data_IF_202711568951
#
_entry.id   IF_202711568951
#
_cell.length_a   1.000
_cell.length_b   1.000
_cell.length_c   1.000
_cell.angle_alpha   90.00
_cell.angle_beta   90.00
_cell.angle_gamma   90.00
#
_symmetry.space_group_name_H-M   'P 1'
#
loop_
_entity.id
_entity.type
_entity.pdbx_description
1 polymer ?
#
# COMPACT_ATOMS: atom_id res chain seq x y z
N UNK A 1 10.53 8.61 36.39
CA UNK A 1 10.89 8.43 34.77
C UNK A 1 12.09 8.01 34.15
N UNK A 2 12.96 8.84 34.53
CA UNK A 2 14.03 8.93 34.40
C UNK A 2 15.10 8.03 34.06
N UNK A 3 15.13 7.28 35.42
CA UNK A 3 15.54 5.38 35.56
C UNK A 3 14.97 4.63 34.47
N UNK A 4 13.71 4.76 33.48
CA UNK A 4 13.08 3.97 32.68
C UNK A 4 13.71 4.02 31.28
N UNK A 5 14.15 5.32 31.49
CA UNK A 5 14.97 5.69 30.01
C UNK A 5 15.53 4.31 29.06
N UNK A 6 17.06 4.25 30.12
CA UNK A 6 17.49 3.00 29.45
C UNK A 6 16.80 1.44 29.21
N UNK A 7 16.25 1.49 30.06
CA UNK A 7 15.30 0.11 30.46
C UNK A 7 14.14 -0.26 29.25
N UNK A 8 12.99 0.93 28.84
CA UNK A 8 12.75 1.14 27.85
C UNK A 8 12.91 0.85 26.67
N UNK A 9 13.97 0.97 25.84
CA UNK A 9 14.66 0.29 24.37
C UNK A 9 14.91 -1.15 24.87
N UNK A 10 15.53 -1.38 26.17
CA UNK A 10 15.92 -2.67 26.36
C UNK A 10 14.59 -3.65 26.15
N UNK A 11 13.93 -3.53 26.93
CA UNK A 11 12.35 -4.30 27.37
C UNK A 11 11.32 -4.32 25.98
N UNK A 12 11.28 -3.09 25.05
CA UNK A 12 10.30 -3.19 24.08
C UNK A 12 10.01 -3.99 23.15
N UNK A 13 11.16 -5.17 23.27
CA UNK A 13 10.99 -6.07 22.39
C UNK A 13 10.15 -7.89 22.44
N UNK A 14 9.55 -7.54 24.07
CA UNK A 14 8.80 -8.56 24.39
C UNK A 14 7.10 -7.74 24.71
N UNK A 15 6.18 -8.60 24.79
CA UNK A 15 4.88 -8.36 24.86
C UNK A 15 4.95 -7.66 26.01
N UNK A 16 5.22 -7.55 27.03
CA UNK A 16 4.88 -7.11 28.26
C UNK A 16 5.44 -5.76 28.12
N UNK A 17 6.57 -5.92 27.84
CA UNK A 17 7.99 -4.53 27.90
C UNK A 17 7.54 -3.81 27.05
N UNK A 18 6.75 -4.08 25.54
CA UNK A 18 5.94 -3.41 24.49
C UNK A 18 4.45 -2.48 25.54
N UNK A 19 3.99 -3.12 25.92
CA UNK A 19 2.80 -2.43 26.98
C UNK A 19 3.18 -1.70 28.11
N UNK A 20 4.06 -2.25 28.88
CA UNK A 20 4.93 -0.87 29.63
C UNK A 20 4.79 0.49 29.18
N UNK A 21 5.75 0.13 27.94
CA UNK A 21 6.35 1.58 27.08
C UNK A 21 5.40 2.12 26.59
N UNK A 22 4.40 1.32 26.32
CA UNK A 22 2.76 2.32 25.99
C UNK A 22 2.30 2.79 26.94
N UNK A 23 2.43 2.39 28.54
CA UNK A 23 1.73 3.10 29.63
C UNK A 23 2.37 4.36 29.78
N UNK A 24 3.95 4.13 29.67
CA UNK A 24 4.98 5.24 29.95
C UNK A 24 4.22 6.52 28.57
N UNK A 25 4.02 5.79 27.32
CA UNK A 25 3.97 7.39 26.73
C UNK A 25 2.63 7.46 26.67
N UNK A 26 1.77 7.26 27.02
CA UNK A 26 0.32 7.26 27.59
C UNK A 26 -0.27 7.92 28.54
N UNK A 27 0.76 7.79 29.75
CA UNK A 27 0.74 8.32 30.82
C UNK A 27 1.49 9.51 31.29
N UNK A 28 2.62 9.43 30.37
CA UNK A 28 3.72 10.46 30.23
C UNK A 28 2.93 11.86 30.17
N UNK A 29 3.52 13.05 30.61
CA UNK A 29 3.88 14.48 30.34
C UNK A 29 3.95 14.98 28.83
N UNK A 30 3.73 16.11 28.48
CA UNK A 30 4.59 16.24 27.14
C UNK A 30 6.12 16.27 27.31
N UNK A 31 6.76 16.81 28.60
CA UNK A 31 8.01 16.52 29.01
C UNK A 31 8.41 15.10 28.62
N UNK A 32 7.86 14.45 29.52
CA UNK A 32 8.48 12.93 29.71
C UNK A 32 8.19 11.57 28.04
N UNK A 33 7.21 12.87 27.47
CA UNK A 33 7.15 11.94 25.53
C UNK A 33 8.37 12.71 25.14
N UNK A 34 8.64 13.77 25.54
CA UNK A 34 9.85 14.34 24.63
C UNK A 34 10.83 13.56 24.57
N UNK A 35 11.19 13.11 26.54
CA UNK A 35 12.57 12.93 26.70
C UNK A 35 12.29 10.81 25.81
N UNK A 36 11.22 10.17 26.05
CA UNK A 36 10.85 8.89 25.77
C UNK A 36 11.17 8.71 23.95
N UNK A 37 10.60 9.79 23.16
CA UNK A 37 10.35 9.46 22.00
C UNK A 37 12.08 10.03 21.60
N UNK A 38 13.11 10.52 21.84
CA UNK A 38 14.31 11.04 22.07
C UNK A 38 15.32 9.51 22.59
N UNK A 39 14.91 8.76 23.43
CA UNK A 39 15.45 8.04 23.37
C UNK A 39 15.84 6.51 22.71
N UNK A 40 14.59 6.38 21.69
CA UNK A 40 13.97 5.41 20.58
C UNK A 40 15.16 5.83 19.57
N UNK A 41 15.87 7.24 19.92
CA UNK A 41 16.79 7.35 18.44
C UNK A 41 18.15 6.38 18.42
N UNK A 42 18.17 6.32 17.22
CA UNK A 42 19.02 4.94 16.49
C UNK A 42 18.59 3.58 16.63
N UNK A 43 17.43 3.52 17.23
CA UNK A 43 16.80 2.24 17.37
C UNK A 43 15.66 2.09 16.46
N UNK A 44 15.54 3.19 15.80
CA UNK A 44 13.94 3.50 15.65
C UNK A 44 13.78 2.22 14.19
N UNK A 45 14.44 1.80 13.27
CA UNK A 45 14.74 0.76 12.58
C UNK A 45 14.18 -0.59 13.01
N UNK A 46 15.20 -0.45 13.96
CA UNK A 46 14.82 -1.65 14.74
C UNK A 46 13.71 -2.42 15.43
N UNK A 47 13.00 -1.08 16.17
CA UNK A 47 11.87 -1.19 16.52
C UNK A 47 10.69 -1.29 15.62
N UNK A 48 10.81 -0.96 14.30
CA UNK A 48 9.77 -0.80 13.29
C UNK A 48 10.16 -2.42 12.98
N UNK A 49 10.49 -2.90 12.61
CA UNK A 49 10.77 -4.38 12.31
C UNK A 49 10.42 -5.37 13.46
N UNK A 50 10.20 -4.83 15.40
CA UNK A 50 10.09 -5.96 16.17
C UNK A 50 8.45 -6.29 15.89
N UNK A 51 8.32 -7.35 16.86
CA UNK A 51 6.91 -8.45 16.67
C UNK A 51 6.08 -7.16 17.62
N UNK A 52 6.78 -6.96 18.88
CA UNK A 52 5.80 -6.20 19.76
C UNK A 52 6.53 -4.61 20.34
N UNK A 53 7.28 -4.31 19.60
CA UNK A 53 8.39 -3.16 19.07
C UNK A 53 7.44 -2.42 18.27
N UNK A 54 7.16 -2.44 17.47
CA UNK A 54 6.58 -2.09 16.59
C UNK A 54 5.13 -1.17 17.05
N UNK A 55 4.39 -1.90 18.10
CA UNK A 55 3.26 -1.18 18.96
C UNK A 55 3.55 0.38 19.54
N UNK A 56 4.52 -0.04 20.02
CA UNK A 56 5.08 1.64 20.79
C UNK A 56 5.15 2.52 19.44
N UNK A 57 5.51 2.31 18.85
CA UNK A 57 5.65 3.49 17.61
C UNK A 57 4.08 3.91 17.11
N UNK A 58 3.24 2.64 16.80
CA UNK A 58 1.95 3.31 17.04
C UNK A 58 1.23 3.91 17.71
N UNK A 59 1.65 3.93 19.25
CA UNK A 59 1.14 4.32 20.17
C UNK A 59 1.60 5.83 20.20
N UNK A 60 3.02 6.00 19.95
CA UNK A 60 3.39 7.22 19.55
C UNK A 60 2.64 8.39 18.83
N UNK A 61 2.73 7.85 18.07
CA UNK A 61 1.58 8.22 16.32
C UNK A 61 0.26 8.41 16.95
N UNK A 62 -0.38 8.26 18.16
CA UNK A 62 -1.53 8.19 18.40
C UNK A 62 -1.58 9.28 19.98
N UNK A 63 -0.74 9.54 20.35
CA UNK A 63 -0.81 10.04 21.76
C UNK A 63 0.75 11.50 21.37
N UNK A 64 1.31 11.47 20.82
CA UNK A 64 2.07 12.70 21.34
C UNK A 64 1.97 13.88 20.13
N UNK A 65 1.68 14.60 20.71
CA UNK A 65 1.07 16.08 19.88
C UNK A 65 2.51 16.68 19.73
N UNK A 66 3.37 17.28 20.16
CA UNK A 66 4.46 17.46 19.37
C UNK A 66 5.16 16.16 17.85
N UNK A 67 4.28 16.75 16.85
CA UNK A 67 4.69 15.59 15.95
C UNK A 67 6.25 16.09 14.84
N UNK A 68 6.27 17.36 15.27
CA UNK A 68 7.70 17.77 14.58
C UNK A 68 9.08 16.88 15.19
N UNK A 69 8.62 17.15 16.46
CA UNK A 69 9.88 16.28 17.20
C UNK A 69 9.44 14.55 16.73
N UNK A 70 8.52 13.90 16.41
CA UNK A 70 8.54 12.31 16.45
C UNK A 70 8.87 12.74 14.64
N UNK A 71 8.71 13.71 13.65
CA UNK A 71 9.12 13.48 12.23
C UNK A 71 10.52 13.63 12.59
N UNK A 72 11.09 14.57 13.06
CA UNK A 72 12.50 14.71 13.24
C UNK A 72 13.31 13.68 14.18
N UNK A 73 12.44 12.62 14.60
CA UNK A 73 13.79 11.38 15.32
C UNK A 73 13.50 10.35 14.84
N UNK A 74 11.79 10.00 14.81
CA UNK A 74 11.39 8.70 14.39
C UNK A 74 11.46 8.85 12.69
N UNK A 75 10.56 9.64 12.05
CA UNK A 75 10.31 9.40 10.82
C UNK A 75 11.69 10.19 9.85
N UNK A 76 12.61 10.28 10.48
CA UNK A 76 13.75 10.50 9.73
C UNK A 76 14.54 9.31 9.79
N UNK A 77 14.34 8.82 10.83
CA UNK A 77 15.24 7.30 10.54
C UNK A 77 14.79 6.16 9.71
N UNK A 78 13.21 5.97 9.69
CA UNK A 78 12.12 5.14 9.05
C UNK A 78 12.34 5.72 7.65
N UNK A 79 13.04 7.06 7.02
CA UNK A 79 12.59 7.48 5.72
C UNK A 79 13.95 6.89 5.18
N UNK A 80 14.83 7.16 6.29
CA UNK A 80 16.88 6.78 5.53
C UNK A 80 16.77 4.90 5.60
N UNK A 81 16.05 5.12 6.19
CA UNK A 81 15.91 3.04 6.01
C UNK A 81 14.47 2.41 5.26
N UNK A 82 14.02 3.14 4.64
CA UNK A 82 12.53 3.17 4.38
C UNK A 82 11.91 1.66 3.09
N UNK A 83 13.38 1.64 2.58
CA UNK A 83 13.02 0.43 1.86
C UNK A 83 13.40 -1.25 2.26
N UNK A 84 14.39 -1.16 3.55
CA UNK A 84 14.17 -2.40 4.23
C UNK A 84 12.85 -2.42 4.98
N UNK A 85 12.51 -1.15 5.55
CA UNK A 85 11.06 -1.35 6.41
C UNK A 85 10.01 -1.83 5.62
N UNK A 86 9.90 -1.60 4.10
CA UNK A 86 8.98 -1.25 3.45
C UNK A 86 8.98 -3.28 3.17
N UNK A 87 10.38 -4.17 3.44
CA UNK A 87 10.29 -5.34 2.95
C UNK A 87 9.89 -5.98 4.13
N UNK A 88 10.20 -5.65 5.70
CA UNK A 88 9.75 -6.45 6.85
C UNK A 88 8.08 -6.56 7.10
N UNK A 89 7.77 -7.31 7.71
CA UNK A 89 6.82 -7.73 8.18
C UNK A 89 5.72 -6.99 8.83
N UNK A 90 6.57 -6.60 9.51
CA UNK A 90 6.26 -5.24 11.17
C UNK A 90 6.31 -3.90 10.64
N UNK A 91 7.41 -3.95 9.79
CA UNK A 91 7.60 -2.55 9.29
C UNK A 91 6.53 -2.25 8.33
N UNK A 92 6.06 -2.71 7.60
CA UNK A 92 5.27 -2.63 6.63
C UNK A 92 3.77 -1.87 7.40
N UNK A 93 3.46 -2.72 8.67
CA UNK A 93 2.88 -2.33 9.76
C UNK A 93 2.43 -0.85 10.30
N UNK A 94 3.92 -0.41 10.44
CA UNK A 94 4.27 0.96 11.06
C UNK A 94 3.48 2.16 9.69
N UNK A 95 4.37 1.47 8.50
CA UNK A 95 3.60 2.39 7.23
C UNK A 95 2.37 2.46 7.15
N UNK A 96 1.55 1.65 7.04
CA UNK A 96 0.45 1.47 6.91
C UNK A 96 -0.61 2.17 7.84
N UNK A 97 0.12 2.07 8.76
CA UNK A 97 -0.48 3.12 9.91
C UNK A 97 -0.15 4.07 9.86
N UNK A 98 0.67 4.80 9.51
CA UNK A 98 0.88 6.21 8.96
C UNK A 98 0.14 6.73 8.09
N UNK A 99 -0.49 5.76 6.85
CA UNK A 99 -0.95 6.00 5.75
C UNK A 99 -2.55 6.40 6.34
N UNK A 100 -2.80 5.00 6.95
CA UNK A 100 -4.15 4.79 7.11
C UNK A 100 -4.42 4.23 8.92
N UNK A 101 -4.07 5.32 9.80
CA UNK A 101 -4.11 4.86 11.54
C UNK A 101 -5.60 3.86 11.36
N UNK A 102 -5.44 2.91 12.50
CA UNK A 102 -6.38 2.08 13.05
C UNK A 102 -7.34 1.53 11.49
N UNK A 103 -7.10 1.43 9.96
CA UNK A 103 -7.74 0.45 8.93
C UNK A 103 -8.33 -0.84 9.46
N UNK A 104 -9.58 -0.85 9.98
CA UNK A 104 -9.96 -2.27 9.35
C UNK A 104 -9.71 -3.53 8.79
N UNK A 105 -8.99 -2.51 7.65
CA UNK A 105 -8.41 -3.56 6.51
C UNK A 105 -6.76 -3.54 6.31
N UNK A 106 -6.33 -3.02 7.58
CA UNK A 106 -4.96 -3.78 7.58
C UNK A 106 -4.65 -4.62 9.05
N UNK A 107 -5.37 -4.26 10.21
CA UNK A 107 -5.53 -4.66 11.42
C UNK A 107 -6.51 -4.53 12.05
N UNK A 108 -6.36 -6.07 12.39
CA UNK A 108 -7.70 -6.96 13.19
C UNK A 108 -8.40 -6.35 14.58
N UNK A 109 -9.56 -6.11 14.72
CA UNK A 109 -10.02 -5.58 16.13
C UNK A 109 -8.82 -5.85 17.29
N UNK A 110 -8.83 -7.23 17.05
CA UNK A 110 -8.13 -7.69 18.22
C UNK A 110 -6.37 -6.59 18.68
N UNK A 111 -6.37 -5.95 17.31
CA UNK A 111 -4.98 -5.55 17.10
C UNK A 111 -4.85 -4.44 17.82
N UNK A 112 -6.38 -3.52 17.07
CA UNK A 112 -6.56 -2.55 17.79
C UNK A 112 -7.13 -2.28 19.14
N UNK A 113 -7.68 -3.18 19.56
CA UNK A 113 -8.08 -3.31 20.97
C UNK A 113 -6.55 -3.44 21.98
N UNK A 114 -5.53 -3.10 21.20
CA UNK A 114 -4.12 -2.80 22.14
C UNK A 114 -3.55 -1.71 22.08
N UNK A 115 -4.36 -0.73 21.71
CA UNK A 115 -4.25 0.71 21.20
C UNK A 115 -5.32 2.10 22.06
N UNK A 116 -6.45 0.95 21.59
CA UNK A 116 -7.75 1.66 22.39
C UNK A 116 -7.24 2.18 24.01
N UNK A 117 -6.97 1.89 25.05
CA UNK A 117 -6.33 2.69 26.37
C UNK A 117 -5.41 3.74 26.33
N UNK A 118 -5.13 4.01 25.55
CA UNK A 118 -4.04 4.88 24.90
C UNK A 118 -4.93 6.62 24.62
N UNK A 119 -6.64 6.19 24.24
CA UNK A 119 -7.12 6.87 24.00
C UNK A 119 -7.72 8.09 24.86
N UNK A 120 -7.94 9.43 24.82
CA UNK A 120 -8.55 10.16 25.58
C UNK A 120 -7.74 10.66 26.94
N UNK A 121 -6.40 10.31 26.69
CA UNK A 121 -5.16 10.32 27.79
C UNK A 121 -5.21 11.68 28.24
N UNK A 122 -4.62 12.12 29.79
CA UNK A 122 -4.51 13.01 30.09
C UNK A 122 -3.96 14.44 29.41
N UNK A 123 -2.78 13.55 28.40
CA UNK A 123 -1.84 14.58 27.88
C UNK A 123 -2.16 15.20 26.50
N UNK A 124 -2.61 14.17 25.83
CA UNK A 124 -2.50 14.27 24.50
C UNK A 124 -4.08 15.15 24.11
N UNK A 125 -3.65 16.35 23.71
CA UNK A 125 -4.58 17.74 23.68
C UNK A 125 -4.77 17.72 22.18
N UNK A 126 -4.01 17.40 21.23
CA UNK A 126 -4.04 17.74 19.54
C UNK A 126 -4.92 16.68 19.58
N UNK A 127 -6.14 16.30 18.59
CA UNK A 127 -6.76 15.75 18.11
C UNK A 127 -6.10 14.94 17.43
N UNK A 128 -6.72 13.24 17.28
CA UNK A 128 -5.60 12.22 16.61
C UNK A 128 -5.62 12.18 15.06
N UNK A 129 -6.73 13.09 14.36
CA UNK A 129 -6.92 13.01 12.92
C UNK A 129 -5.69 14.33 12.60
N UNK A 130 -5.53 15.17 13.52
CA UNK A 130 -4.96 16.26 12.95
C UNK A 130 -3.30 15.53 13.11
N UNK A 131 -3.26 14.86 14.24
CA UNK A 131 -1.44 14.14 14.14
C UNK A 131 -1.20 13.23 13.53
N UNK A 132 -2.40 12.58 12.86
CA UNK A 132 -2.09 11.30 11.89
C UNK A 132 -1.84 11.99 10.30
N UNK A 133 -2.56 13.48 10.11
CA UNK A 133 -2.42 13.78 8.88
C UNK A 133 -1.32 14.34 9.07
N UNK A 134 -1.17 15.69 10.00
CA UNK A 134 0.66 15.69 10.31
C UNK A 134 1.71 15.02 9.83
N UNK A 135 2.19 13.62 10.25
CA UNK A 135 2.45 12.12 10.40
C UNK A 135 2.58 11.64 8.62
N UNK A 136 1.11 11.55 8.05
CA UNK A 136 1.17 11.19 6.88
C UNK A 136 1.50 12.40 6.04
N UNK A 137 1.24 13.63 6.31
CA UNK A 137 2.16 14.48 5.21
C UNK A 137 3.84 14.23 5.09
N UNK A 138 4.57 14.11 6.47
CA UNK A 138 6.06 14.08 6.28
C UNK A 138 6.00 12.44 5.38
N UNK A 139 5.75 11.25 5.59
CA UNK A 139 6.08 10.15 5.25
C UNK A 139 5.58 9.96 3.98
N UNK A 140 4.47 10.45 3.20
CA UNK A 140 4.30 10.66 2.11
C UNK A 140 4.78 11.01 0.97
N UNK A 141 5.30 11.78 0.93
CA UNK A 141 6.49 11.88 -0.55
C UNK A 141 7.32 11.57 -0.39
N UNK A 142 8.41 11.02 0.44
CA UNK A 142 9.67 9.59 0.50
C UNK A 142 8.83 8.47 0.02
N UNK A 143 7.62 8.00 0.74
CA UNK A 143 7.36 6.70 0.37
C UNK A 143 6.53 6.78 -0.98
N UNK A 144 5.73 7.82 -1.82
CA UNK A 144 5.52 7.82 -2.75
C UNK A 144 6.83 7.63 -3.96
N UNK A 145 8.10 8.14 -3.86
CA UNK A 145 8.97 8.15 -4.59
C UNK A 145 9.38 7.19 -4.62
N UNK A 146 9.39 6.51 -3.68
CA UNK A 146 10.20 5.12 -3.66
C UNK A 146 9.61 3.93 -4.04
N UNK A 147 7.77 3.88 -4.10
CA UNK A 147 6.96 3.09 -4.53
C UNK A 147 7.06 3.59 -6.07
N UNK A 148 6.84 4.54 -6.56
CA UNK A 148 7.07 4.80 -8.18
C UNK A 148 8.05 4.37 -8.67
N UNK A 149 9.12 4.17 -8.23
CA UNK A 149 10.35 3.35 -8.56
C UNK A 149 10.27 2.17 -8.51
N UNK A 150 9.93 1.73 -8.11
CA UNK A 150 9.56 -0.28 -7.44
C UNK A 150 8.39 -0.47 -7.75
N UNK A 151 6.69 0.17 -8.25
CA UNK A 151 6.04 -0.10 -8.09
C UNK A 151 5.44 -1.53 -9.01
N UNK A 152 6.57 -1.94 -10.69
CA UNK A 152 5.85 -2.55 -11.52
C UNK A 152 6.35 -4.16 -10.58
N UNK A 153 7.44 -4.69 -9.87
CA UNK A 153 7.73 -5.49 -8.68
C UNK A 153 7.32 -5.85 -7.84
N UNK A 154 6.74 -4.72 -7.35
CA UNK A 154 5.90 -4.35 -6.04
C UNK A 154 4.51 -5.08 -6.08
N UNK A 155 4.01 -4.38 -6.69
CA UNK A 155 2.23 -4.95 -7.31
C UNK A 155 2.45 -6.32 -7.36
N UNK A 156 3.37 -7.21 -7.85
CA UNK A 156 3.42 -8.58 -8.19
C UNK A 156 3.88 -9.26 -6.62
N UNK A 157 3.83 -8.23 -5.83
CA UNK A 157 4.28 -9.04 -4.33
C UNK A 157 3.13 -9.48 -3.29
N UNK A 158 2.51 -10.56 -3.22
CA UNK A 158 1.72 -10.22 -2.07
C UNK A 158 1.90 -9.80 -1.07
N UNK A 159 3.39 -9.39 -0.13
CA UNK A 159 3.08 -8.81 1.12
C UNK A 159 3.39 -7.31 0.92
N UNK A 160 3.24 -6.80 -0.25
CA UNK A 160 3.70 -5.46 -0.52
C UNK A 160 2.86 -4.97 -1.04
N UNK A 161 2.01 -5.44 -1.49
CA UNK A 161 0.91 -5.41 -2.23
C UNK A 161 -0.66 -4.23 -1.57
N UNK A 162 -0.26 -4.42 -0.20
CA UNK A 162 -1.63 -3.69 0.36
C UNK A 162 -0.69 -1.97 0.50
N UNK A 163 0.45 -2.21 0.61
CA UNK A 163 1.36 -0.86 0.79
C UNK A 163 1.22 -0.31 -0.21
N UNK A 164 1.59 -0.75 -1.09
CA UNK A 164 1.26 0.04 -3.16
C UNK A 164 0.03 0.78 -3.30
N UNK A 165 -1.48 -0.20 -2.53
CA UNK A 165 -2.53 0.25 -2.42
C UNK A 165 -3.15 1.28 -1.59
N UNK A 166 -2.28 1.28 -0.62
CA UNK A 166 -2.97 2.47 0.55
C UNK A 166 -2.07 3.48 0.07
N UNK A 167 -0.67 3.38 -0.26
CA UNK A 167 0.13 5.07 -0.64
C UNK A 167 -0.58 5.41 -1.58
N UNK A 168 -1.11 4.47 -2.88
CA UNK A 168 -1.80 5.87 -3.79
C UNK A 168 -3.17 5.75 -3.08
N UNK A 169 -4.05 5.59 -2.08
CA UNK A 169 -4.68 5.75 -2.01
C UNK A 169 -5.19 6.96 -0.97
N UNK A 170 -3.70 7.16 -0.14
CA UNK A 170 -4.29 7.75 0.91
C UNK A 170 -2.75 8.65 1.45
N UNK A 171 -1.76 8.51 0.84
CA UNK A 171 -0.45 8.94 0.67
C UNK A 171 -0.65 10.73 0.24
N UNK A 172 -0.38 11.81 1.34
CA UNK A 172 -0.49 13.14 0.52
C UNK A 172 0.50 13.00 -0.01
N UNK A 173 0.28 14.07 -1.43
CA UNK A 173 1.07 14.52 -2.66
C UNK A 173 0.40 13.77 -3.88
N UNK A 174 1.45 14.24 -5.10
CA UNK A 174 1.01 13.72 -6.37
C UNK A 174 1.46 12.00 -6.11
N UNK A 175 0.43 11.36 -6.70
CA UNK A 175 0.97 9.93 -6.89
C UNK A 175 0.79 9.63 -8.24
N UNK A 176 0.83 10.73 -9.43
CA UNK A 176 0.85 10.14 -10.86
C UNK A 176 2.38 9.59 -11.28
N UNK A 177 3.30 9.70 -10.71
CA UNK A 177 4.76 9.27 -10.76
C UNK A 177 4.38 7.64 -10.74
N UNK A 178 3.75 7.18 -9.64
CA UNK A 178 3.35 5.71 -9.21
C UNK A 178 2.36 5.18 -10.47
N UNK A 179 1.04 5.60 -11.15
CA UNK A 179 0.66 5.12 -12.43
C UNK A 179 1.22 5.45 -13.67
N UNK A 180 2.44 6.80 -13.37
CA UNK A 180 3.62 6.33 -14.72
C UNK A 180 4.11 5.53 -15.13
N UNK A 181 4.81 4.88 -13.56
CA UNK A 181 5.71 3.48 -13.87
C UNK A 181 4.62 2.54 -14.38
N UNK A 182 3.88 2.10 -13.69
CA UNK A 182 2.69 0.88 -13.80
C UNK A 182 2.23 0.52 -15.14
N UNK A 183 2.33 1.78 -15.95
CA UNK A 183 1.71 2.13 -17.14
C UNK A 183 3.04 1.90 -18.25
N UNK A 184 4.16 2.83 -18.38
CA UNK A 184 5.09 2.59 -19.27
C UNK A 184 5.74 1.32 -18.99
N UNK A 185 6.03 1.12 -17.56
CA UNK A 185 6.75 -0.07 -17.57
C UNK A 185 6.03 -1.59 -17.22
N UNK A 186 5.39 -1.31 -16.44
CA UNK A 186 4.61 -2.71 -16.09
C UNK A 186 3.24 -2.93 -17.39
N UNK A 187 2.64 -1.93 -18.40
CA UNK A 187 1.31 -2.43 -18.85
C UNK A 187 1.76 -2.37 -20.52
N UNK A 188 2.72 -1.48 -20.39
CA UNK A 188 2.81 -0.79 -22.57
C UNK A 188 3.90 -1.84 -22.82
N UNK A 189 3.80 -3.37 -22.48
CA UNK A 189 4.56 -4.36 -22.82
C UNK A 189 3.46 -5.09 -23.65
N UNK A 190 4.44 -6.62 -24.40
CA UNK A 190 2.98 -7.98 -24.37
C UNK A 190 2.97 -8.36 -23.47
N UNK A 191 2.13 -9.12 -23.54
CA UNK A 191 1.17 -10.51 -22.44
C UNK A 191 2.56 -11.36 -22.29
N UNK A 192 2.64 -12.08 -21.35
CA UNK A 192 4.17 -13.01 -21.14
C UNK A 192 3.02 -14.62 -22.16
N UNK A 193 3.23 -14.56 -23.19
CA UNK A 193 2.37 -15.71 -24.27
C UNK A 193 3.10 -17.16 -23.50
N UNK A 194 4.10 -17.23 -22.34
CA UNK A 194 4.88 -18.35 -22.91
C UNK A 194 4.90 -18.88 -20.75
N UNK A 195 4.06 -17.99 -20.16
CA UNK A 195 3.56 -18.93 -19.16
C UNK A 195 2.15 -19.53 -19.07
N UNK A 196 2.14 -20.26 -19.58
CA UNK A 196 1.03 -21.06 -19.63
C UNK A 196 0.06 -20.80 -18.93
N UNK A 197 -1.10 -20.66 -19.48
CA UNK A 197 -2.38 -20.69 -18.84
C UNK A 197 -2.84 -21.48 -17.88
N UNK A 198 -1.88 -22.37 -16.60
CA UNK A 198 -2.23 -22.78 -15.99
C UNK A 198 -2.91 -22.54 -14.97
N UNK A 199 -4.57 -22.33 -15.49
CA UNK A 199 -5.55 -21.73 -14.36
C UNK A 199 -5.72 -22.92 -13.16
N UNK A 200 -4.85 -23.75 -12.74
CA UNK A 200 -4.68 -24.84 -11.49
C UNK A 200 -4.51 -24.49 -10.63
N UNK A 201 -4.63 -24.92 -9.35
CA UNK A 201 -3.80 -24.90 -8.25
C UNK A 201 -2.60 -25.47 -8.60
N UNK A 202 -1.43 -25.37 -8.75
CA UNK A 202 -0.27 -25.86 -9.08
C UNK A 202 0.89 -24.76 -7.69
N UNK A 203 1.26 -25.58 -6.89
CA UNK A 203 2.21 -25.27 -5.77
C UNK A 203 3.21 -24.66 -6.55
N UNK A 204 3.70 -23.38 -6.95
CA UNK A 204 5.33 -22.90 -7.30
C UNK A 204 6.76 -23.92 -7.21
N UNK A 205 6.82 -24.63 -7.78
CA UNK A 205 8.22 -25.46 -7.47
C UNK A 205 9.69 -24.57 -7.79
N UNK A 206 10.07 -24.16 -7.11
CA UNK A 206 11.38 -22.96 -6.87
C UNK A 206 12.27 -23.57 -7.81
N UNK A 207 12.62 -23.07 -8.83
CA UNK A 207 13.20 -23.32 -10.07
C UNK A 207 13.65 -21.90 -11.09
N UNK A 208 14.58 -21.00 -10.19
CA UNK A 208 15.30 -19.96 -11.24
C UNK A 208 15.60 -20.26 -12.98
N UNK A 209 14.97 -18.80 -13.27
CA UNK A 209 15.49 -18.27 -14.23
C UNK A 209 15.77 -16.43 -14.05
N UNK A 210 16.89 -15.90 -14.45
CA UNK A 210 16.72 -14.71 -14.97
C UNK A 210 15.05 -13.62 -15.54
N UNK A 211 14.79 -12.55 -14.86
CA UNK A 211 13.30 -12.06 -15.22
C UNK A 211 11.98 -12.56 -15.36
N UNK A 212 12.35 -13.21 -14.19
CA UNK A 212 10.39 -13.89 -14.29
C UNK A 212 9.13 -13.00 -13.41
N UNK A 213 9.13 -11.83 -14.09
CA UNK A 213 8.13 -10.89 -13.71
C UNK A 213 6.85 -10.73 -14.40
N UNK A 214 6.29 -11.65 -13.78
CA UNK A 214 4.68 -11.99 -14.46
C UNK A 214 4.07 -10.68 -14.76
N UNK A 215 3.33 -10.51 -16.36
CA UNK A 215 2.82 -9.59 -16.71
C UNK A 215 1.84 -8.87 -15.69
N UNK A 216 1.67 -8.17 -15.05
CA UNK A 216 1.07 -7.27 -14.01
C UNK A 216 -0.86 -7.54 -14.60
N UNK A 217 -1.27 -7.37 -15.43
CA UNK A 217 -2.49 -8.03 -16.30
C UNK A 217 -2.90 -9.60 -15.95
N UNK A 218 -1.71 -10.42 -16.03
CA UNK A 218 -1.71 -11.55 -16.17
C UNK A 218 -1.56 -12.39 -14.89
N UNK A 219 -0.28 -12.03 -13.97
CA UNK A 219 -0.24 -12.25 -12.77
C UNK A 219 -1.17 -12.38 -11.30
N UNK A 220 -1.67 -12.80 -10.35
CA UNK A 220 -2.63 -13.39 -10.01
C UNK A 220 -2.75 -12.03 -8.67
N UNK A 221 -1.59 -11.53 -8.58
CA UNK A 221 -1.38 -10.29 -7.82
C UNK A 221 -1.60 -9.39 -8.05
N UNK A 222 -0.62 -9.09 -9.50
CA UNK A 222 -0.44 -8.01 -10.48
C UNK A 222 -2.21 -7.41 -10.76
N UNK A 223 -3.00 -8.46 -11.54
CA UNK A 223 -4.18 -7.78 -11.29
C UNK A 223 -5.17 -7.52 -10.64
N UNK A 224 -4.92 -8.14 -9.33
CA UNK A 224 -5.77 -7.86 -7.96
C UNK A 224 -5.37 -6.17 -7.78
N UNK A 225 -4.18 -5.79 -7.66
CA UNK A 225 -3.63 -4.65 -7.23
C UNK A 225 -4.09 -3.79 -8.53
N UNK A 226 -3.70 -3.93 -9.50
CA UNK A 226 -4.42 -3.17 -11.38
C UNK A 226 -5.83 -2.60 -10.67
N UNK A 227 -6.95 -3.63 -10.45
CA UNK A 227 -8.16 -3.54 -9.92
C UNK A 227 -8.75 -2.81 -8.84
N UNK A 228 -7.53 -3.01 -7.87
CA UNK A 228 -8.11 -2.29 -6.98
C UNK A 228 -7.21 -0.67 -6.82
N UNK A 229 -6.36 0.03 -7.38
CA UNK A 229 -5.68 1.00 -7.90
C UNK A 229 -6.57 1.68 -8.95
N UNK A 230 -7.56 0.72 -10.07
CA UNK A 230 -8.23 1.58 -10.63
C UNK A 230 -9.56 1.57 -9.99
N UNK A 231 -10.06 1.26 -9.16
CA UNK A 231 -11.11 1.31 -8.43
C UNK A 231 -10.49 2.58 -7.11
N UNK A 232 -9.81 3.56 -7.21
CA UNK A 232 -9.34 4.60 -6.56
C UNK A 232 -9.88 5.98 -6.81
N UNK A 233 -10.64 6.70 -6.48
CA UNK A 233 -10.92 7.71 -7.05
C UNK A 233 -10.55 8.60 -5.78
N UNK A 234 -9.36 9.58 -5.84
CA UNK A 234 -9.09 10.34 -4.75
C UNK A 234 -9.49 11.95 -4.64
N UNK A 235 -10.06 12.46 -4.23
CA UNK A 235 -10.73 14.23 -4.02
C UNK A 235 -9.80 14.92 -4.14
N UNK A 236 -8.46 14.94 -4.40
CA UNK A 236 -7.52 16.06 -4.31
C UNK A 236 -7.39 16.31 -5.86
N UNK A 237 -7.84 16.37 -7.24
CA UNK A 237 -7.77 15.98 -8.49
C UNK A 237 -7.02 15.41 -8.94
N UNK A 238 -6.11 14.08 -8.55
CA UNK A 238 -5.86 13.17 -9.09
C UNK A 238 -6.16 12.82 -9.97
N UNK A 239 -5.69 12.61 -11.58
CA UNK A 239 -6.56 11.74 -12.33
C UNK A 239 -6.87 10.44 -12.04
N UNK A 240 -8.07 10.18 -13.04
CA UNK A 240 -8.77 8.50 -12.56
C UNK A 240 -7.19 7.64 -13.18
N UNK A 241 -7.08 6.06 -12.56
CA UNK A 241 -6.14 5.72 -13.11
C UNK A 241 -6.78 4.85 -14.38
N UNK A 242 -7.40 4.52 -14.40
CA UNK A 242 -8.20 3.78 -15.82
C UNK A 242 -8.33 4.98 -16.90
N UNK A 243 -8.75 6.27 -16.79
CA UNK A 243 -8.62 7.30 -17.77
C UNK A 243 -6.81 7.17 -18.59
N UNK A 244 -6.26 7.24 -17.49
CA UNK A 244 -4.54 7.48 -17.79
C UNK A 244 -4.33 5.98 -18.72
N UNK A 245 -4.86 4.98 -18.19
CA UNK A 245 -4.42 3.41 -19.12
C UNK A 245 -4.98 3.50 -20.05
N UNK A 246 -6.49 3.86 -20.63
CA UNK A 246 -7.12 3.62 -21.85
C UNK A 246 -6.23 4.83 -22.77
N UNK A 247 -5.88 6.21 -22.16
CA UNK A 247 -5.28 7.09 -23.17
C UNK A 247 -3.89 6.53 -23.25
N UNK A 248 -3.19 6.14 -22.31
CA UNK A 248 -1.56 5.85 -22.54
C UNK A 248 -1.24 4.40 -23.15
N UNK A 249 -2.13 3.45 -22.92
CA UNK A 249 -1.66 2.36 -23.35
C UNK A 249 -1.83 1.95 -24.63
N UNK A 250 -0.92 1.25 -25.75
CA UNK A 250 -1.65 0.88 -26.92
C UNK A 250 -2.18 0.50 -26.80
N UNK A 251 -3.63 -0.20 -27.93
CA UNK A 251 -4.84 -0.13 -27.70
C UNK A 251 -4.91 -2.34 -28.93
N UNK A 252 -3.20 -2.81 -29.29
CA UNK A 252 -3.21 -3.35 -29.12
C UNK A 252 -2.99 -4.31 -27.89
N UNK A 253 -2.42 -3.67 -27.39
CA UNK A 253 -1.87 -4.75 -26.02
C UNK A 253 -3.21 -4.64 -25.46
N UNK A 254 -3.97 -3.40 -25.05
CA UNK A 254 -5.56 -3.30 -24.38
C UNK A 254 -6.36 -4.53 -24.62
N UNK A 255 -5.96 -4.78 -26.06
CA UNK A 255 -7.01 -5.71 -26.53
C UNK A 255 -6.62 -7.13 -26.49
N UNK A 256 -5.11 -7.18 -26.75
CA UNK A 256 -4.29 -8.07 -25.80
C UNK A 256 -5.06 -8.99 -24.63
N UNK A 257 -5.43 -7.98 -24.02
CA UNK A 257 -5.82 -8.41 -22.49
C UNK A 257 -7.06 -9.65 -22.14
N UNK A 258 -8.22 -9.04 -23.05
CA UNK A 258 -9.17 -9.95 -23.82
C UNK A 258 -9.17 -11.34 -23.90
N UNK A 259 -7.94 -11.94 -23.98
CA UNK A 259 -7.37 -12.88 -24.35
C UNK A 259 -7.39 -14.35 -23.17
N UNK A 260 -7.60 -13.34 -21.72
CA UNK A 260 -7.17 -14.12 -20.48
C UNK A 260 -8.08 -14.08 -19.71
N UNK A 261 -8.17 -14.42 -19.21
CA UNK A 261 -9.78 -14.59 -17.80
C UNK A 261 -9.11 -13.53 -16.72
N UNK A 262 -7.95 -13.15 -16.62
CA UNK A 262 -7.83 -12.37 -15.61
C UNK A 262 -8.25 -11.07 -16.11
N UNK A 263 -7.20 -10.68 -17.27
CA UNK A 263 -7.51 -9.67 -18.14
C UNK A 263 -8.72 -9.35 -18.86
N UNK A 264 -9.66 -9.68 -19.00
CA UNK A 264 -11.15 -9.07 -18.85
C UNK A 264 -11.41 -8.92 -17.70
N UNK A 265 -10.92 -8.88 -16.40
CA UNK A 265 -11.93 -8.80 -15.50
C UNK A 265 -10.73 -7.18 -14.95
N UNK A 266 -9.68 -7.05 -15.50
CA UNK A 266 -9.12 -5.92 -15.25
C UNK A 266 -9.71 -4.72 -16.84
N UNK A 267 -10.05 -5.23 -17.52
CA UNK A 267 -10.47 -4.18 -18.85
C UNK A 267 -12.52 -3.90 -18.08
N UNK A 268 -13.21 -5.01 -17.22
CA UNK A 268 -14.30 -4.89 -16.76
C UNK A 268 -14.28 -3.58 -16.06
N UNK A 269 -13.27 -3.32 -14.86
CA UNK A 269 -12.76 -2.49 -14.04
C UNK A 269 -12.98 -1.19 -14.55
N UNK A 270 -11.88 -1.19 -15.88
CA UNK A 270 -11.64 0.07 -16.89
C UNK A 270 -13.16 0.58 -16.93
N UNK A 271 -13.73 0.00 -17.88
CA UNK A 271 -15.29 0.14 -18.59
C UNK A 271 -16.40 0.82 -17.01
N UNK A 272 -15.90 0.25 -15.58
CA UNK A 272 -16.79 0.51 -14.46
C UNK A 272 -15.92 1.67 -13.82
N UNK A 273 -14.61 2.11 -13.85
CA UNK A 273 -14.19 3.28 -12.96
C UNK A 273 -13.46 4.30 -13.58
N UNK A 274 -13.55 4.40 -15.24
CA UNK A 274 -13.10 5.30 -16.21
C UNK A 274 -14.31 6.75 -16.53
N UNK A 275 -13.53 7.58 -16.94
CA UNK A 275 -14.77 8.63 -17.30
C UNK A 275 -15.66 8.17 -18.38
N UNK A 276 -17.06 8.82 -18.84
CA UNK A 276 -17.84 8.06 -19.52
C UNK A 276 -17.53 8.29 -21.09
N UNK A 277 -16.48 9.01 -21.42
CA UNK A 277 -16.08 9.32 -22.95
C UNK A 277 -14.93 8.35 -23.01
N UNK A 278 -13.99 8.13 -21.92
CA UNK A 278 -13.37 6.50 -22.01
C UNK A 278 -13.52 5.26 -22.18
N UNK A 279 -14.96 5.25 -21.33
CA UNK A 279 -15.70 4.14 -21.29
C UNK A 279 -15.89 3.97 -22.65
N UNK A 280 -16.42 4.72 -23.81
CA UNK A 280 -17.00 4.69 -24.99
C UNK A 280 -16.36 4.31 -25.67
N UNK A 281 -14.89 4.92 -25.69
CA UNK A 281 -13.62 4.61 -26.75
C UNK A 281 -13.26 3.25 -26.40
N UNK A 282 -13.12 2.80 -25.47
CA UNK A 282 -12.70 1.38 -24.41
C UNK A 282 -13.82 0.18 -24.99
N UNK A 283 -15.26 0.82 -25.24
CA UNK A 283 -16.40 -0.40 -26.02
C UNK A 283 -16.18 -0.22 -27.19
N UNK A 284 -15.54 0.53 -28.09
CA UNK A 284 -15.60 0.68 -29.46
C UNK A 284 -13.88 -0.05 -30.04
N UNK A 285 -13.29 0.05 -29.66
CA UNK A 285 -12.28 -0.82 -28.93
C UNK A 285 -12.10 -1.91 -28.83
N UNK A 286 -12.91 -2.41 -28.12
CA UNK A 286 -12.95 -4.10 -27.58
C UNK A 286 -14.16 -4.92 -28.54
N UNK A 287 -15.07 -3.85 -29.24
CA UNK A 287 -16.51 -4.75 -30.21
C UNK A 287 -16.11 -4.57 -31.17
N UNK A 288 -14.32 -3.71 -31.87
CA UNK A 288 -14.17 -3.95 -33.19
C UNK A 288 -12.64 -4.92 -33.43
N UNK A 289 -11.96 -4.85 -32.11
CA UNK A 289 -10.91 -5.96 -31.87
C UNK A 289 -10.79 -7.29 -31.97
N UNK A 290 -11.97 -7.67 -30.91
CA UNK A 290 -12.10 -8.62 -29.41
C UNK A 290 -13.44 -9.73 -29.59
N UNK A 291 -14.28 -8.17 -30.09
CA UNK A 291 -15.80 -9.46 -29.85
C UNK A 291 -15.73 -10.81 -30.50
N UNK A 292 -15.62 -11.22 -30.99
CA UNK A 292 -16.32 -12.55 -31.83
C UNK A 292 -14.80 -13.56 -30.74
N UNK A 293 -13.86 -13.42 -30.39
CA UNK A 293 -13.03 -14.16 -29.90
C UNK A 293 -13.68 -13.94 -27.96
N UNK A 294 -13.99 -13.40 -27.81
CA UNK A 294 -15.11 -13.13 -26.07
C UNK A 294 -16.27 -13.76 -26.39
N UNK A 295 -17.28 -13.83 -27.48
CA UNK A 295 -18.16 -14.82 -27.78
C UNK A 295 -17.34 -16.31 -27.79
N UNK A 296 -16.69 -16.38 -28.31
CA UNK A 296 -15.65 -17.81 -28.23
C UNK A 296 -15.40 -18.64 -27.09
N UNK A 297 -15.01 -17.20 -26.26
CA UNK A 297 -14.47 -17.89 -24.78
C UNK A 297 -15.17 -18.23 -23.87
N UNK A 298 -14.75 -19.55 -22.72
CA UNK A 298 -15.29 -20.10 -21.95
C UNK A 298 -15.07 -19.30 -20.74
N UNK A 299 -14.71 -18.76 -20.24
CA UNK A 299 -14.44 -17.77 -19.12
C UNK A 299 -15.15 -17.19 -18.71
N UNK A 300 -15.34 -16.83 -16.89
CA UNK A 300 -16.08 -16.12 -16.42
C UNK A 300 -16.12 -14.58 -17.07
N UNK A 301 -14.45 -14.36 -16.97
CA UNK A 301 -14.39 -12.79 -16.90
C UNK A 301 -14.57 -12.37 -18.77
N UNK A 302 -14.88 -13.35 -19.41
CA UNK A 302 -14.81 -12.86 -20.88
C UNK A 302 -16.56 -12.97 -20.79
N UNK A 303 -17.32 -13.66 -20.29
CA UNK A 303 -18.45 -13.69 -19.96
C UNK A 303 -19.10 -12.30 -19.37
N UNK A 304 -18.72 -11.97 -17.99
CA UNK A 304 -19.03 -10.75 -17.30
C UNK A 304 -18.36 -9.24 -18.47
N UNK A 305 -17.23 -9.38 -19.25
CA UNK A 305 -16.98 -8.43 -20.00
C UNK A 305 -17.32 -8.31 -21.40
N UNK A 306 -18.22 -9.66 -22.28
CA UNK A 306 -19.52 -9.38 -22.96
C UNK A 306 -21.01 -8.70 -22.13
N UNK A 307 -21.00 -8.59 -21.64
CA UNK A 307 -22.14 -8.40 -20.63
C UNK A 307 -22.37 -6.82 -20.70
N UNK A 308 -21.00 -6.22 -20.61
CA UNK A 308 -20.99 -4.87 -20.37
C UNK A 308 -20.59 -3.79 -22.07
N UNK A 309 -20.58 -4.97 -22.85
CA UNK A 309 -20.11 -4.59 -24.28
C UNK A 309 -21.16 -4.22 -24.94
#
# INVERSE_FOLDING_TARGET
>A
MESLREVAVEMLHTREGAKVNLQCVWKGTAKDRKVFVKSLKSYVVKICKEEHGHLVLLGIFDSVDDTVLVSKTILTEIIASLEEICQDKHGRRVLLYLLNPRSPKHFSHQFLQLLTPGDNNQHSKKPQDIRWAELRAAISPPLIKLISENVVEWACEKPLAPLVIETVRSAVGDVTPIYTTLINKGLTRPLDTDHGINDSNQMITDSVADSNQCHLIGGPCGHWVLKKLIAINREDSTPLFSDLIIQSVPSDYISSWATINRGCFVLSSLLSEASKENQEKLKELLQSSVIDQLRTSNTEGASVLLKEL
#
